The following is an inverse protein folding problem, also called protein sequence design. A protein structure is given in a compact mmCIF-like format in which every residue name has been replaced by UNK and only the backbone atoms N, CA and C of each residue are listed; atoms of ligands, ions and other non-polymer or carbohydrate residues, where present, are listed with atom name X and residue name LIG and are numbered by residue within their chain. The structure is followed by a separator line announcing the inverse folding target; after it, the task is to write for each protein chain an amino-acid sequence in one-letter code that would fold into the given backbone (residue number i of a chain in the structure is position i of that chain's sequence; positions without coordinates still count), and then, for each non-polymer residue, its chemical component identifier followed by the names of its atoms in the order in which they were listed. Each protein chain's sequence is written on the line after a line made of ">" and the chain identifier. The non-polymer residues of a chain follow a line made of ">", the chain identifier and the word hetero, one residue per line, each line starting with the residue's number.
data_IF_821557581632
#
_entry.id   IF_821557581632
#
_cell.length_a   1.000
_cell.length_b   1.000
_cell.length_c   1.000
_cell.angle_alpha   90.00
_cell.angle_beta   90.00
_cell.angle_gamma   90.00
#
_symmetry.space_group_name_H-M   'P 1'
#
loop_
_entity.id
_entity.type
_entity.pdbx_description
1 polymer ?
#
# COMPACT_ATOMS: atom_id res chain seq x y z
N UNK A 1 1.74 3.37 -4.19
CA UNK A 1 1.21 2.37 -3.64
C UNK A 1 1.27 2.44 -2.60
N UNK A 2 -0.46 1.90 -1.54
CA UNK A 2 -0.99 2.27 -0.53
C UNK A 2 -1.30 0.64 -0.31
N UNK A 3 -0.97 0.54 1.15
CA UNK A 3 -0.83 -0.99 1.94
C UNK A 3 -2.15 -0.60 2.81
N UNK A 4 -2.95 -0.95 3.32
CA UNK A 4 -3.65 -1.36 4.46
C UNK A 4 -2.95 -1.58 5.27
N UNK A 5 -3.12 -1.40 7.04
CA UNK A 5 -2.19 -1.44 8.06
C UNK A 5 -2.73 -3.29 8.48
N UNK A 6 -3.34 -3.78 8.50
CA UNK A 6 -4.07 -5.33 8.80
C UNK A 6 -2.84 -6.31 7.68
N UNK A 7 -2.62 -5.60 6.17
CA UNK A 7 -1.81 -6.38 5.51
C UNK A 7 -0.27 -5.92 6.05
N UNK A 8 -0.19 -5.04 6.55
CA UNK A 8 1.26 -4.44 7.21
C UNK A 8 1.49 -5.52 8.34
N UNK A 9 0.61 -5.37 9.30
CA UNK A 9 1.05 -6.66 10.41
C UNK A 9 1.32 -7.92 9.81
N UNK A 10 0.12 -8.42 9.15
CA UNK A 10 0.62 -9.65 8.44
C UNK A 10 2.02 -9.84 7.95
N UNK A 11 2.40 -9.39 7.69
CA UNK A 11 3.90 -8.99 6.63
C UNK A 11 5.19 -9.25 7.88
N UNK A 12 4.58 -8.61 8.90
CA UNK A 12 5.48 -8.59 10.21
C UNK A 12 5.18 -10.04 10.47
N UNK A 13 4.04 -10.65 11.24
CA UNK A 13 3.95 -12.12 11.71
C UNK A 13 4.38 -13.26 10.17
N UNK A 14 4.23 -13.26 8.73
CA UNK A 14 5.13 -13.75 8.20
C UNK A 14 6.38 -13.53 8.46
N UNK A 15 7.36 -12.53 8.07
CA UNK A 15 8.19 -12.31 9.19
C UNK A 15 9.29 -12.94 10.14
N UNK A 16 8.25 -12.72 11.10
CA UNK A 16 9.13 -13.83 12.10
C UNK A 16 8.93 -15.16 11.98
N UNK A 17 8.07 -15.47 11.36
CA UNK A 17 7.75 -16.92 10.82
C UNK A 17 8.73 -17.78 9.96
N UNK A 18 9.35 -16.98 8.92
CA UNK A 18 10.52 -17.68 8.64
C UNK A 18 11.72 -17.80 8.85
N UNK A 19 12.41 -18.88 8.17
CA UNK A 19 13.98 -18.94 8.22
C UNK A 19 14.66 -18.19 7.70
N UNK A 20 14.43 -17.03 7.20
CA UNK A 20 15.67 -16.17 6.65
C UNK A 20 15.83 -15.10 7.86
N UNK A 21 17.42 -15.48 8.07
CA UNK A 21 17.74 -14.18 9.27
C UNK A 21 17.71 -13.00 8.82
N UNK A 22 18.27 -12.60 7.80
CA UNK A 22 18.37 -11.18 7.49
C UNK A 22 18.41 -10.99 5.80
N UNK A 23 17.19 -10.09 6.13
CA UNK A 23 17.07 -9.59 4.62
C UNK A 23 16.35 -8.43 4.40
N UNK A 24 16.14 -7.74 3.40
CA UNK A 24 15.15 -6.57 3.10
C UNK A 24 13.57 -6.68 1.86
N UNK A 25 12.61 -5.89 2.46
CA UNK A 25 11.57 -6.83 1.49
C UNK A 25 10.94 -5.40 1.57
N UNK A 26 10.24 -5.24 0.34
CA UNK A 26 8.98 -3.99 0.23
C UNK A 26 7.90 -4.64 0.57
N UNK A 27 7.14 -4.00 1.64
CA UNK A 27 5.57 -4.26 1.59
C UNK A 27 4.84 -3.25 0.96
N UNK A 28 4.06 -3.62 0.15
CA UNK A 28 3.08 -3.18 -0.92
C UNK A 28 2.04 -3.98 -1.39
N UNK A 29 1.16 -3.26 -2.19
CA UNK A 29 -0.09 -4.01 -3.04
C UNK A 29 0.71 -4.11 -4.58
N UNK A 30 1.75 -3.89 -5.09
CA UNK A 30 2.53 -4.07 -6.14
C UNK A 30 1.12 -3.31 -7.31
N UNK A 31 0.10 -2.16 -6.77
CA UNK A 31 -0.88 -1.48 -7.52
C UNK A 31 -0.70 0.00 -6.92
N UNK A 32 -0.29 0.95 -8.16
CA UNK A 32 -0.03 2.26 -7.45
C UNK A 32 -1.46 2.63 -7.90
N UNK A 33 -2.02 3.77 -7.06
CA UNK A 33 -3.36 4.90 -7.37
C UNK A 33 -2.95 6.48 -7.44
N UNK A 34 -3.42 7.23 -8.54
CA UNK A 34 -3.33 8.53 -8.53
C UNK A 34 -3.93 9.22 -7.45
N UNK A 35 -3.36 10.04 -6.80
CA UNK A 35 -3.93 10.68 -5.49
C UNK A 35 -5.26 11.40 -5.98
N UNK A 36 -6.08 11.99 -7.24
CA UNK A 36 -6.96 12.25 -7.99
C UNK A 36 -8.11 10.82 -7.59
N UNK A 37 -7.61 9.28 -8.04
CA UNK A 37 -8.27 8.26 -7.94
C UNK A 37 -8.73 8.14 -6.55
N UNK A 38 -7.99 8.77 -5.72
CA UNK A 38 -8.19 8.15 -4.07
C UNK A 38 -9.18 9.49 -3.52
N UNK A 39 -9.27 11.37 -4.08
CA UNK A 39 -9.91 12.18 -3.87
C UNK A 39 -11.23 11.74 -4.60
N UNK A 40 -11.54 10.68 -5.42
CA UNK A 40 -12.63 10.64 -6.07
C UNK A 40 -13.58 9.26 -5.32
N UNK A 41 -12.77 8.49 -4.71
CA UNK A 41 -12.92 7.33 -3.99
C UNK A 41 -13.55 8.22 -2.21
N UNK A 42 -13.30 8.75 -1.95
CA UNK A 42 -13.41 9.34 -0.62
C UNK A 42 -14.48 10.64 -0.91
N UNK A 43 -14.96 11.54 -1.96
CA UNK A 43 -15.65 12.34 -2.18
C UNK A 43 -17.25 12.32 -1.72
N UNK A 44 -17.29 11.35 -1.98
CA UNK A 44 -19.28 11.35 -0.97
C UNK A 44 -18.96 11.15 0.10
N UNK A 45 -17.88 11.63 1.13
CA UNK A 45 -17.66 11.85 2.13
C UNK A 45 -17.31 13.28 2.42
N UNK A 46 -16.57 13.97 1.70
CA UNK A 46 -15.69 15.34 2.13
C UNK A 46 -16.10 16.15 0.44
N UNK A 47 -16.04 17.62 0.41
CA UNK A 47 -15.46 18.12 -0.81
C UNK A 47 -14.33 17.79 -0.78
N UNK A 48 -13.64 18.25 -2.24
CA UNK A 48 -12.45 18.56 -2.68
C UNK A 48 -11.68 19.27 -2.86
N UNK A 49 -10.47 20.11 -2.92
CA UNK A 49 -9.78 21.34 -2.90
C UNK A 49 -8.27 20.69 -3.80
N UNK A 50 -8.52 21.58 -4.96
CA UNK A 50 -6.99 21.14 -5.69
C UNK A 50 -6.02 22.43 -5.20
N UNK A 51 -5.08 22.12 -4.94
CA UNK A 51 -3.60 22.45 -4.28
C UNK A 51 -2.89 22.61 -5.59
N UNK A 52 -1.68 23.30 -5.52
CA UNK A 52 -0.32 23.08 -6.36
C UNK A 52 0.45 22.48 -5.92
N UNK A 53 1.17 21.90 -7.27
CA UNK A 53 1.91 20.47 -7.03
C UNK A 53 3.41 21.29 -6.07
N UNK A 54 3.61 20.05 -4.69
CA UNK A 54 4.91 20.21 -3.90
C UNK A 54 6.56 19.78 -4.76
N UNK A 55 6.68 20.72 -4.42
CA UNK A 55 8.06 20.81 -5.02
C UNK A 55 8.92 19.56 -4.36
N UNK A 56 9.38 18.56 -5.48
CA UNK A 56 9.86 17.87 -4.99
C UNK A 56 9.42 16.09 -4.25
N UNK A 57 7.98 16.48 -4.65
CA UNK A 57 7.15 15.59 -4.50
C UNK A 57 7.71 14.11 -5.11
N UNK A 58 7.41 13.07 -4.83
CA UNK A 58 7.77 11.58 -5.35
C UNK A 58 6.42 11.85 -6.05
N UNK A 59 6.69 11.05 -7.56
CA UNK A 59 5.14 10.88 -8.79
C UNK A 59 5.04 9.44 -8.27
N UNK A 60 5.71 8.42 -8.32
CA UNK A 60 5.44 7.10 -8.32
C UNK A 60 6.21 6.27 -7.15
N UNK A 61 5.71 5.50 -5.83
CA UNK A 61 6.41 4.24 -5.17
C UNK A 61 5.75 3.16 -5.49
N UNK A 62 5.86 2.76 -6.69
CA UNK A 62 4.93 1.55 -6.60
C UNK A 62 6.42 0.37 -6.15
N UNK A 63 5.79 -0.19 -5.13
CA UNK A 63 6.64 -1.47 -4.88
C UNK A 63 6.64 -3.28 -5.44
N UNK A 64 7.73 -3.52 -6.31
CA UNK A 64 8.13 -4.21 -6.22
C UNK A 64 8.04 -5.66 -5.25
N UNK A 65 7.24 -6.40 -4.92
CA UNK A 65 6.87 -7.43 -4.17
C UNK A 65 7.23 -8.87 -4.26
N UNK A 66 7.90 -9.27 -5.40
CA UNK A 66 7.97 -10.42 -6.08
C UNK A 66 8.92 -11.34 -5.20
N UNK A 67 9.77 -10.58 -4.48
CA UNK A 67 10.72 -11.07 -2.96
C UNK A 67 10.01 -11.55 -1.87
N UNK A 68 9.19 -10.72 -1.80
CA UNK A 68 8.28 -10.90 -0.33
C UNK A 68 7.31 -12.18 -0.46
N UNK A 69 6.70 -11.68 -1.41
CA UNK A 69 5.84 -13.59 -1.90
C UNK A 69 6.65 -14.35 -1.79
N UNK A 70 7.65 -14.50 -2.78
CA UNK A 70 8.62 -15.89 -2.58
C UNK A 70 9.00 -16.20 -1.53
N UNK A 71 9.66 -15.43 -0.39
CA UNK A 71 10.55 -15.68 0.48
C UNK A 71 9.60 -15.92 1.61
N UNK A 72 8.53 -14.64 2.04
CA UNK A 72 7.73 -14.71 3.11
C UNK A 72 5.96 -15.27 2.76
N UNK A 73 5.65 -15.79 1.67
CA UNK A 73 4.64 -16.15 1.31
C UNK A 73 3.67 -15.30 1.67
N UNK A 74 4.22 -13.98 1.40
CA UNK A 74 2.75 -13.01 1.95
C UNK A 74 2.59 -12.32 0.47
N UNK A 75 1.17 -11.82 1.16
CA UNK A 75 0.81 -10.77 -0.13
C UNK A 75 -0.81 -9.85 0.22
N UNK A 76 -0.48 -8.73 -0.12
CA UNK A 76 -1.57 -7.78 0.33
C UNK A 76 -3.01 -8.60 -0.22
N UNK A 77 -3.83 -8.40 0.94
CA UNK A 77 -5.43 -9.14 0.91
C UNK A 77 -6.31 -8.21 0.83
N UNK A 78 -6.55 -7.03 1.12
CA UNK A 78 -7.13 -5.71 0.70
C UNK A 78 -6.63 -4.91 0.25
N UNK A 79 -7.80 -4.30 -0.99
CA UNK A 79 -7.80 -3.41 -1.87
C UNK A 79 -8.49 -1.87 -1.27
N UNK A 80 -7.67 -1.07 -2.00
CA UNK A 80 -7.93 0.53 -1.06
C UNK A 80 -9.31 0.55 -1.24
N UNK A 81 -9.63 0.25 -2.31
CA UNK A 81 -11.16 0.92 -2.61
C UNK A 81 -12.10 0.19 -0.93
N UNK A 82 -12.44 -0.86 -0.94
CA UNK A 82 -12.93 -1.72 -0.32
C UNK A 82 -12.31 -1.14 1.24
N UNK A 83 -11.33 -0.82 1.54
CA UNK A 83 -10.82 -0.11 3.09
C UNK A 83 -11.72 1.35 3.28
N UNK A 84 -11.67 2.15 1.96
CA UNK A 84 -11.97 3.15 2.00
C UNK A 84 -13.64 3.20 2.12
N UNK A 85 -14.02 2.32 1.86
CA UNK A 85 -15.82 2.57 1.30
C UNK A 85 -16.17 1.41 3.44
N UNK A 86 -15.39 0.78 3.48
CA UNK A 86 -15.78 0.34 5.17
C UNK A 86 -15.75 1.54 5.82
N UNK A 87 -15.27 2.84 5.88
CA UNK A 87 -15.25 3.66 7.23
C UNK A 87 -16.40 4.68 6.60
#
# INVERSE_FOLDING_TARGET
>A
DFTYIDDVVEANICAMNTEVQHDIYNIGTGKNYAIIEIADMIENSCGVEHIDERPAEVRETLADISKTIRDLGWGSKYSLEDKINAY
#
